data_IF_982927484460
#
_entry.id   IF_982927484460
#
_cell.length_a   1.000
_cell.length_b   1.000
_cell.length_c   1.000
_cell.angle_alpha   90.00
_cell.angle_beta   90.00
_cell.angle_gamma   90.00
#
_symmetry.space_group_name_H-M   'P 1'
#
loop_
_entity.id
_entity.type
_entity.pdbx_description
1 polymer ?
#
# COMPACT_ATOMS: atom_id res chain seq x y z
N UNK A 1 -8.27 12.24 -15.55
CA UNK A 1 -6.95 12.56 -16.40
C UNK A 1 -6.37 13.70 -16.78
N UNK A 2 -7.54 14.49 -17.59
CA UNK A 2 -7.05 15.61 -18.05
C UNK A 2 -6.59 16.98 -16.74
N UNK A 3 -7.07 17.14 -15.78
CA UNK A 3 -6.85 17.61 -14.82
C UNK A 3 -5.58 17.51 -13.91
N UNK A 4 -4.88 15.96 -13.82
CA UNK A 4 -3.94 15.39 -13.61
C UNK A 4 -2.50 16.05 -14.53
N UNK A 5 -3.07 15.89 -16.07
CA UNK A 5 -2.05 15.70 -16.61
C UNK A 5 -1.88 17.77 -16.83
N UNK A 6 -2.37 18.44 -16.87
CA UNK A 6 -3.03 19.91 -17.00
C UNK A 6 -2.05 20.63 -16.01
N UNK A 7 -2.00 20.25 -14.58
CA UNK A 7 -1.34 20.28 -13.08
C UNK A 7 0.51 20.11 -13.32
N UNK A 8 0.57 19.76 -14.21
CA UNK A 8 2.11 18.88 -14.46
C UNK A 8 3.07 19.00 -12.79
N UNK A 9 2.21 17.81 -12.61
CA UNK A 9 2.74 17.26 -11.43
C UNK A 9 3.61 16.20 -11.69
N UNK A 10 4.88 15.86 -11.27
CA UNK A 10 6.22 15.37 -11.37
C UNK A 10 5.63 13.99 -10.81
N UNK A 11 5.15 14.26 -9.46
CA UNK A 11 5.18 12.84 -8.79
C UNK A 11 3.16 12.33 -8.62
N UNK A 12 2.35 11.59 -8.71
CA UNK A 12 0.93 11.47 -8.09
C UNK A 12 1.39 10.29 -7.03
N UNK A 13 0.50 10.67 -6.13
CA UNK A 13 0.37 9.81 -4.76
C UNK A 13 -1.03 9.20 -5.51
N UNK A 14 -1.35 7.75 -5.62
CA UNK A 14 -2.65 6.85 -6.05
C UNK A 14 -2.83 6.26 -4.75
N UNK A 15 -4.11 6.86 -3.79
CA UNK A 15 -4.70 5.96 -2.43
C UNK A 15 -5.87 5.30 -2.72
N UNK A 16 -5.82 4.75 -4.21
CA UNK A 16 -7.13 3.99 -4.02
C UNK A 16 -7.12 2.44 -3.48
N UNK A 17 -6.03 2.26 -2.83
CA UNK A 17 -5.67 0.85 -2.00
C UNK A 17 -6.19 -0.09 -3.29
N UNK A 18 -4.89 -1.51 -2.70
CA UNK A 18 -5.01 -2.58 -3.09
C UNK A 18 -5.83 -3.44 -3.75
N UNK A 19 -6.11 -3.96 -4.78
CA UNK A 19 -5.78 -4.20 -6.17
C UNK A 19 -5.96 -2.65 -7.26
N UNK A 20 -6.71 -1.81 -6.49
CA UNK A 20 -7.51 -0.78 -7.07
C UNK A 20 -6.17 0.15 -7.74
N UNK A 21 -5.30 0.82 -6.99
CA UNK A 21 -4.14 1.77 -7.27
C UNK A 21 -3.76 1.15 -8.17
N UNK A 22 -2.84 -0.37 -7.94
CA UNK A 22 -2.10 -0.66 -9.17
C UNK A 22 -2.85 -0.80 -10.83
N UNK A 23 -3.69 -1.38 -10.81
CA UNK A 23 -4.93 -1.54 -11.86
C UNK A 23 -4.87 0.16 -12.19
N UNK A 24 -4.92 0.78 -12.05
CA UNK A 24 -5.27 1.99 -12.21
C UNK A 24 -3.88 3.28 -12.83
N UNK A 25 -2.69 2.86 -12.24
CA UNK A 25 -1.71 3.21 -12.27
C UNK A 25 -1.09 2.08 -13.83
N UNK A 26 -1.08 1.26 -14.06
CA UNK A 26 -1.06 0.42 -15.26
C UNK A 26 -1.87 0.86 -16.38
N UNK A 27 -2.91 1.23 -16.02
CA UNK A 27 -3.91 1.95 -17.29
C UNK A 27 -3.20 3.24 -17.59
N UNK A 28 -3.07 3.92 -16.55
CA UNK A 28 -3.12 5.29 -16.51
C UNK A 28 -2.12 5.83 -16.75
N UNK A 29 -0.91 5.61 -15.91
CA UNK A 29 0.46 6.34 -15.88
C UNK A 29 0.85 6.96 -17.10
N UNK A 30 0.86 6.72 -18.26
CA UNK A 30 1.03 7.35 -19.53
C UNK A 30 0.38 8.38 -19.53
N UNK A 31 -0.95 8.62 -19.65
CA UNK A 31 -1.84 9.60 -19.27
C UNK A 31 -2.13 10.80 -18.46
N UNK A 32 -1.17 10.51 -17.10
CA UNK A 32 -1.02 11.70 -16.34
C UNK A 32 0.59 12.35 -16.53
N UNK A 33 1.39 12.10 -17.68
CA UNK A 33 2.25 13.13 -17.77
C UNK A 33 3.61 13.16 -16.88
N UNK A 34 3.36 12.21 -15.38
CA UNK A 34 3.80 12.54 -14.26
C UNK A 34 5.36 11.73 -14.22
N UNK A 35 6.55 11.85 -13.78
CA UNK A 35 7.74 10.63 -14.02
C UNK A 35 7.33 9.78 -12.96
N UNK A 36 6.97 9.70 -11.85
CA UNK A 36 6.81 8.74 -10.43
C UNK A 36 5.34 9.25 -10.11
N UNK A 37 4.36 7.28 -10.27
CA UNK A 37 3.24 7.44 -9.60
C UNK A 37 3.56 6.92 -8.32
N UNK A 38 3.07 6.62 -7.10
CA UNK A 38 3.37 6.03 -5.74
C UNK A 38 2.07 5.63 -5.51
N UNK A 39 2.07 4.68 -5.07
CA UNK A 39 0.52 4.00 -4.17
C UNK A 39 0.74 3.99 -2.67
N UNK A 40 0.30 4.74 -2.44
CA UNK A 40 0.36 5.07 -0.86
C UNK A 40 -0.87 4.78 -0.25
N UNK A 41 -1.87 3.76 -0.92
CA UNK A 41 -3.02 3.48 -0.34
C UNK A 41 -3.85 3.90 0.69
N UNK A 42 -3.85 3.44 2.10
CA UNK A 42 -5.20 3.97 3.14
C UNK A 42 -3.80 5.12 3.99
N UNK A 43 -2.43 5.15 3.48
CA UNK A 43 -1.50 6.27 4.28
C UNK A 43 -1.80 7.78 4.57
N UNK A 44 -2.80 7.90 3.60
CA UNK A 44 -3.51 9.27 3.38
C UNK A 44 -4.76 9.30 4.40
N UNK A 45 -5.33 8.42 4.69
CA UNK A 45 -6.14 8.47 5.85
C UNK A 45 -5.90 8.66 6.95
N UNK A 46 -4.62 7.93 7.33
CA UNK A 46 -3.63 8.19 9.06
C UNK A 46 -2.95 9.55 8.96
N UNK A 47 -2.86 10.32 7.57
CA UNK A 47 -2.44 11.67 7.67
C UNK A 47 -3.04 12.64 8.22
N UNK A 48 -4.73 12.40 7.17
CA UNK A 48 -5.97 13.44 7.41
C UNK A 48 -6.23 13.07 8.43
N UNK A 49 -5.57 12.33 9.84
CA UNK A 49 -6.62 12.14 10.88
C UNK A 49 -8.24 11.28 10.59
N UNK A 50 -8.72 10.74 9.40
CA UNK A 50 -9.66 9.90 9.27
C UNK A 50 -9.40 8.62 10.02
N UNK A 51 -8.33 8.05 9.96
CA UNK A 51 -8.07 6.75 10.78
C UNK A 51 -7.07 6.99 11.56
N UNK A 52 -7.03 6.50 13.35
CA UNK A 52 -6.04 6.23 13.93
C UNK A 52 -4.46 5.23 13.57
N UNK A 53 -3.20 6.01 13.69
CA UNK A 53 -2.52 4.97 13.65
C UNK A 53 -2.37 3.85 14.56
N UNK A 54 -1.34 2.91 14.47
CA UNK A 54 -1.26 1.90 15.01
C UNK A 54 -0.67 2.39 16.50
N UNK A 55 -0.66 2.24 17.77
CA UNK A 55 -0.30 2.30 18.74
C UNK A 55 1.36 2.11 18.69
N UNK A 56 2.62 2.65 19.42
CA UNK A 56 3.56 2.99 19.30
C UNK A 56 4.44 1.86 19.36
N UNK A 57 3.94 0.50 20.12
CA UNK A 57 4.25 -0.35 20.60
C UNK A 57 4.33 -1.30 18.93
N UNK A 58 3.10 -1.66 18.74
CA UNK A 58 2.90 -2.17 17.05
C UNK A 58 3.96 -1.85 15.98
N UNK A 59 3.90 -0.52 15.93
CA UNK A 59 4.62 0.03 15.18
C UNK A 59 6.31 -0.52 15.14
N UNK A 60 7.10 -0.55 16.74
CA UNK A 60 8.29 -0.28 16.78
C UNK A 60 8.43 -1.86 16.51
N UNK A 61 7.80 -2.60 16.68
CA UNK A 61 7.90 -4.44 16.53
C UNK A 61 7.32 -4.67 14.87
N UNK A 62 6.93 -3.60 13.98
CA UNK A 62 6.58 -4.05 12.87
C UNK A 62 5.75 -4.74 12.90
N UNK A 63 4.56 -4.72 13.57
CA UNK A 63 3.72 -5.30 13.23
C UNK A 63 2.16 -4.50 13.41
N UNK A 64 2.14 -3.55 12.84
CA UNK A 64 1.57 -2.27 12.11
C UNK A 64 0.32 -3.35 11.31
N UNK A 65 0.48 -4.20 10.56
CA UNK A 65 -0.08 -4.95 9.65
C UNK A 65 -0.94 -5.73 10.36
N UNK A 66 -0.39 -6.63 11.35
CA UNK A 66 -1.31 -7.38 12.46
C UNK A 66 -2.45 -6.73 13.02
N UNK A 67 -1.83 -5.21 13.97
CA UNK A 67 -3.11 -4.49 14.35
C UNK A 67 -4.04 -4.31 12.93
N UNK A 68 -3.72 -3.80 12.09
CA UNK A 68 -4.69 -3.48 11.41
C UNK A 68 -5.41 -4.53 10.54
N UNK A 69 -4.94 -6.16 11.41
CA UNK A 69 -5.85 -7.51 10.37
C UNK A 69 -6.82 -7.64 11.78
N UNK A 70 -6.44 -7.18 13.20
CA UNK A 70 -7.27 -7.47 13.90
C UNK A 70 -8.44 -6.34 14.10
N UNK A 71 -8.24 -4.89 13.23
CA UNK A 71 -9.19 -3.93 13.61
C UNK A 71 -10.26 -4.13 12.10
N UNK A 72 -9.88 -5.31 11.47
CA UNK A 72 -10.39 -5.38 10.21
C UNK A 72 -10.29 -6.83 9.56
N UNK A 73 -10.73 -7.53 9.94
CA UNK A 73 -10.99 -9.01 10.10
C UNK A 73 -11.53 -9.47 8.56
N UNK A 74 -12.24 -8.47 7.71
CA UNK A 74 -11.83 -8.98 6.08
C UNK A 74 -10.87 -8.64 5.35
N UNK A 75 -9.67 -7.98 5.79
CA UNK A 75 -8.70 -8.45 5.21
C UNK A 75 -7.57 -9.57 4.95
N UNK A 76 -8.23 -10.62 6.14
CA UNK A 76 -8.11 -11.65 6.24
C UNK A 76 -6.73 -12.13 5.04
N UNK A 77 -7.92 -12.47 4.10
CA UNK A 77 -7.42 -13.25 2.76
C UNK A 77 -6.34 -12.72 2.09
N UNK A 78 -6.24 -11.41 2.10
CA UNK A 78 -5.09 -10.96 1.72
C UNK A 78 -3.91 -10.82 2.25
N UNK A 79 -4.26 -10.59 3.18
CA UNK A 79 -3.20 -10.59 4.77
C UNK A 79 -1.94 -12.02 4.72
N UNK A 80 -2.72 -12.94 4.71
CA UNK A 80 -2.32 -14.66 4.70
C UNK A 80 -1.19 -14.57 3.45
N UNK A 81 -0.92 -13.87 2.30
CA UNK A 81 0.04 -13.64 1.70
C UNK A 81 1.36 -12.91 2.56
N UNK A 82 1.14 -12.83 3.36
CA UNK A 82 2.59 -12.35 4.22
C UNK A 82 3.42 -13.24 4.91
N UNK A 83 2.39 -14.53 5.76
CA UNK A 83 3.09 -15.65 6.20
C UNK A 83 3.42 -16.58 5.13
N UNK A 84 2.66 -16.49 4.33
CA UNK A 84 3.15 -17.40 3.03
C UNK A 84 4.65 -17.08 2.34
N UNK A 85 4.66 -15.73 2.00
CA UNK A 85 6.18 -14.92 1.79
C UNK A 85 6.98 -15.03 2.33
N UNK A 86 7.14 -15.10 3.84
CA UNK A 86 8.36 -15.25 4.83
C UNK A 86 8.35 -16.89 4.67
N UNK A 87 7.14 -17.58 4.93
CA UNK A 87 7.75 -19.25 4.38
C UNK A 87 8.57 -19.73 3.12
N UNK A 88 8.34 -19.04 1.85
CA UNK A 88 9.05 -18.67 0.88
C UNK A 88 10.40 -18.19 0.69
N UNK A 89 10.58 -16.99 1.43
CA UNK A 89 12.16 -16.42 1.40
C UNK A 89 12.88 -17.14 2.31
N UNK A 90 12.44 -18.16 3.55
CA UNK A 90 12.88 -18.67 4.62
C UNK A 90 13.39 -19.97 3.73
N UNK A 91 13.07 -20.58 2.70
CA UNK A 91 13.08 -21.95 2.25
C UNK A 91 13.90 -21.56 1.15
N UNK A 92 14.08 -20.38 0.19
CA UNK A 92 15.00 -19.93 -0.65
C UNK A 92 16.68 -19.72 0.24
N UNK A 93 16.54 -19.18 1.32
CA UNK A 93 17.75 -19.32 1.93
C UNK A 93 18.42 -20.11 2.86
N UNK A 94 17.23 -21.59 2.36
CA UNK A 94 17.89 -22.57 3.38
C UNK A 94 18.53 -23.37 1.63
N UNK A 95 18.00 -23.02 0.65
CA UNK A 95 18.26 -23.54 -0.83
C UNK A 95 20.09 -23.15 -1.03
N UNK A 96 20.62 -21.91 -0.59
CA UNK A 96 22.13 -21.55 -0.78
C UNK A 96 22.88 -22.04 0.17
#
# INVERSE_FOLDING_TARGET
MRAIAQSRADLVFVCLGAPKQELWMAKNAAGTGAHLLCGLGGCLDVFAGVVDRAPAFWINHGLEWFYRLCREPKRLGRMMKLPLFLLHVRREKRSK
#
